data_IF_148879747602
#
_entry.id   IF_148879747602
#
_cell.length_a   1.000
_cell.length_b   1.000
_cell.length_c   1.000
_cell.angle_alpha   90.00
_cell.angle_beta   90.00
_cell.angle_gamma   90.00
#
_symmetry.space_group_name_H-M   'P 1'
#
loop_
_entity.id
_entity.type
_entity.pdbx_description
1 polymer ?
#
# COMPACT_ATOMS: atom_id res chain seq x y z
N UNK A 1 8.59 3.48 1.51
CA UNK A 1 7.31 3.97 2.56
C UNK A 1 6.07 3.50 2.31
N UNK A 2 5.40 3.23 1.49
CA UNK A 2 3.81 2.59 1.18
C UNK A 2 4.41 1.18 1.76
N UNK A 3 4.80 0.46 1.69
CA UNK A 3 4.82 -1.20 2.06
C UNK A 3 4.75 -1.04 3.49
N UNK A 4 5.78 -0.07 4.13
CA UNK A 4 6.27 -0.05 5.63
C UNK A 4 4.35 0.21 6.32
N UNK A 5 3.88 1.21 5.78
CA UNK A 5 2.82 1.54 6.67
C UNK A 5 1.65 1.04 5.70
N UNK A 6 1.36 -0.10 4.88
CA UNK A 6 -0.03 -0.49 4.32
C UNK A 6 0.48 -2.02 4.88
N UNK A 7 1.23 -2.62 5.13
CA UNK A 7 1.85 -4.04 4.95
C UNK A 7 1.70 -4.28 3.27
N UNK A 8 1.13 -3.54 1.82
CA UNK A 8 1.68 -4.22 1.01
C UNK A 8 1.91 -3.52 -0.61
N UNK A 9 2.26 -4.39 -1.33
CA UNK A 9 3.15 -3.90 -2.25
C UNK A 9 2.55 -3.08 -3.28
N UNK A 10 2.85 -1.41 -3.59
CA UNK A 10 2.14 -0.71 -4.64
C UNK A 10 1.73 -1.35 -5.88
N UNK A 11 1.09 -0.58 -6.69
CA UNK A 11 0.84 -0.87 -8.02
C UNK A 11 1.59 0.39 -8.85
N UNK A 12 2.33 0.04 -9.73
CA UNK A 12 2.95 0.83 -10.52
C UNK A 12 1.67 1.14 -12.02
N UNK A 13 1.27 2.06 -12.25
CA UNK A 13 0.30 2.49 -13.78
C UNK A 13 1.51 3.45 -14.40
N UNK A 14 1.57 3.04 -14.95
CA UNK A 14 2.57 3.01 -16.32
C UNK A 14 2.24 3.25 -17.88
N UNK A 15 2.55 4.13 -18.87
CA UNK A 15 3.23 3.32 -20.04
C UNK A 15 4.76 2.79 -20.40
N UNK A 16 5.05 2.35 -21.20
CA UNK A 16 6.50 1.75 -21.56
C UNK A 16 6.97 2.74 -22.13
N UNK A 17 6.30 3.94 -22.80
CA UNK A 17 7.36 4.73 -23.59
C UNK A 17 7.89 6.13 -22.17
N UNK A 18 6.43 6.42 -21.08
CA UNK A 18 6.78 6.87 -19.87
C UNK A 18 7.99 6.34 -19.10
N UNK A 19 8.23 4.95 -19.16
CA UNK A 19 9.00 4.49 -18.38
C UNK A 19 10.19 4.67 -19.07
N UNK A 20 10.63 4.62 -20.02
CA UNK A 20 11.68 4.84 -21.04
C UNK A 20 12.08 6.03 -21.06
N UNK A 21 11.22 6.98 -21.14
CA UNK A 21 12.28 7.99 -21.40
C UNK A 21 12.04 8.97 -20.13
N UNK A 22 11.20 8.87 -18.93
CA UNK A 22 11.03 9.71 -18.27
C UNK A 22 11.42 8.97 -16.71
N UNK A 23 11.36 7.71 -16.69
CA UNK A 23 11.89 7.06 -15.90
C UNK A 23 13.48 6.76 -15.93
N UNK A 24 13.83 6.50 -16.98
CA UNK A 24 14.91 6.07 -17.60
C UNK A 24 15.51 4.51 -17.88
N UNK A 25 14.48 4.38 -17.86
CA UNK A 25 14.31 2.73 -17.88
C UNK A 25 14.99 1.92 -16.87
N UNK A 26 14.84 2.18 -15.31
CA UNK A 26 14.89 1.89 -14.30
C UNK A 26 14.35 0.83 -13.77
N UNK A 27 15.15 -0.23 -13.66
CA UNK A 27 15.26 -1.31 -12.82
C UNK A 27 14.58 -1.68 -11.25
N UNK A 28 14.86 -0.05 -10.63
CA UNK A 28 14.62 -0.52 -8.77
C UNK A 28 13.50 -0.91 -8.60
N UNK A 29 12.54 -0.82 -9.56
CA UNK A 29 11.27 -0.94 -8.81
C UNK A 29 10.52 -2.14 -9.52
N UNK A 30 11.54 -2.95 -10.34
CA UNK A 30 11.14 -3.99 -11.25
C UNK A 30 10.16 -5.45 -10.46
N UNK A 31 10.57 -5.31 -9.06
CA UNK A 31 9.43 -6.53 -8.11
C UNK A 31 8.48 -5.66 -7.89
N UNK A 32 7.45 -4.47 -8.36
CA UNK A 32 6.50 -3.73 -7.73
C UNK A 32 5.92 -4.38 -8.90
N UNK A 33 4.03 -4.54 -8.61
CA UNK A 33 3.34 -4.78 -9.59
C UNK A 33 3.23 -3.65 -10.58
N UNK A 34 2.71 -4.23 -11.94
CA UNK A 34 2.52 -3.49 -13.06
C UNK A 34 1.00 -3.38 -13.71
N UNK A 35 0.54 -2.37 -13.50
CA UNK A 35 -0.43 -1.84 -14.53
C UNK A 35 0.29 -1.13 -15.53
N UNK A 36 0.18 -1.68 -17.16
CA UNK A 36 0.38 -0.76 -18.29
C UNK A 36 -0.43 -0.46 -18.73
N UNK A 37 0.01 0.92 -19.21
CA UNK A 37 -1.16 1.44 -19.96
C UNK A 37 -0.66 1.67 -21.49
N UNK A 38 -1.20 0.48 -22.71
CA UNK A 38 -1.60 0.67 -23.78
C UNK A 38 -2.58 0.04 -24.26
N UNK A 39 -3.28 1.47 -25.43
CA UNK A 39 -4.35 1.40 -25.89
C UNK A 39 -4.42 0.31 -27.32
N UNK A 40 -5.54 0.26 -27.97
CA UNK A 40 -5.71 -0.73 -29.32
C UNK A 40 -5.25 -1.47 -29.47
N UNK A 41 -4.60 -2.75 -28.87
CA UNK A 41 -3.70 -3.39 -29.31
C UNK A 41 -4.01 -4.42 -28.57
N UNK A 42 -3.91 -5.50 -29.11
CA UNK A 42 -4.06 -7.38 -28.82
C UNK A 42 -2.92 -7.66 -27.63
N UNK A 43 -1.96 -7.25 -27.85
CA UNK A 43 -0.92 -7.57 -26.46
C UNK A 43 -0.47 -6.31 -25.95
N UNK A 44 -0.21 -5.94 -24.61
CA UNK A 44 0.40 -4.62 -24.71
C UNK A 44 1.66 -4.71 -24.38
N UNK A 45 2.62 -3.80 -25.01
CA UNK A 45 3.84 -3.35 -25.15
C UNK A 45 4.49 -3.09 -23.20
N UNK A 46 5.15 -3.91 -22.91
CA UNK A 46 5.37 -3.22 -21.31
C UNK A 46 7.02 -3.13 -21.22
N UNK A 47 7.41 -2.11 -20.02
CA UNK A 47 8.72 -2.11 -20.32
C UNK A 47 9.54 -2.73 -19.68
N UNK A 48 11.13 -2.72 -20.06
CA UNK A 48 11.78 -3.80 -20.05
C UNK A 48 12.04 -4.81 -19.13
N UNK A 49 11.77 -3.60 -17.46
CA UNK A 49 11.83 -3.47 -15.95
C UNK A 49 10.96 -4.57 -15.72
N UNK A 50 9.90 -4.87 -16.19
CA UNK A 50 9.19 -6.11 -16.11
C UNK A 50 8.75 -7.15 -16.79
N UNK A 51 8.57 -8.62 -16.56
CA UNK A 51 7.90 -9.57 -17.00
C UNK A 51 7.35 -9.86 -17.66
N UNK A 52 6.24 -9.32 -17.06
CA UNK A 52 4.30 -9.36 -16.90
C UNK A 52 4.14 -8.25 -16.60
N UNK A 53 2.67 -8.21 -16.73
CA UNK A 53 1.66 -7.50 -16.08
C UNK A 53 0.79 -8.00 -15.31
N UNK A 54 -0.14 -7.06 -14.40
CA UNK A 54 -1.14 -7.43 -13.81
C UNK A 54 -2.27 -6.70 -14.20
N UNK A 55 -1.96 -5.78 -14.06
CA UNK A 55 -3.45 -4.82 -14.91
C UNK A 55 -2.78 -4.24 -16.58
N UNK A 56 -3.37 -4.23 -17.60
CA UNK A 56 -3.91 -3.74 -18.39
C UNK A 56 -4.92 -2.39 -18.65
N UNK A 57 -4.67 -1.26 -19.13
CA UNK A 57 -5.54 0.02 -19.60
C UNK A 57 -5.84 -0.35 -20.72
N UNK A 58 -6.66 -0.76 -21.56
CA UNK A 58 -7.04 -1.15 -22.52
C UNK A 58 -7.57 0.01 -23.76
N UNK A 59 -8.15 1.16 -22.92
CA UNK A 59 -8.30 2.29 -23.76
C UNK A 59 -8.67 3.37 -22.69
N UNK A 60 -8.73 4.58 -23.04
CA UNK A 60 -9.38 6.06 -22.72
C UNK A 60 -10.10 6.31 -22.77
N UNK A 61 -11.31 5.39 -23.73
CA UNK A 61 -12.30 6.18 -24.72
C UNK A 61 -13.05 5.18 -24.62
N UNK A 62 -13.59 3.81 -23.35
CA UNK A 62 -14.15 3.24 -23.43
C UNK A 62 -15.54 3.79 -22.95
N UNK A 63 -16.81 2.36 -22.91
CA UNK A 63 -18.13 2.66 -22.76
C UNK A 63 -18.73 1.81 -21.32
N UNK A 64 -18.56 2.15 -20.60
CA UNK A 64 -19.74 1.16 -19.53
C UNK A 64 -21.60 1.65 -19.01
N UNK A 65 -22.01 0.51 -19.22
CA UNK A 65 -23.50 1.30 -18.60
C UNK A 65 -23.40 2.51 -18.05
N UNK A 66 -24.00 3.66 -18.30
CA UNK A 66 -24.39 4.90 -17.72
C UNK A 66 -22.66 5.85 -17.53
N UNK A 67 -21.44 5.47 -18.04
CA UNK A 67 -20.27 6.43 -18.11
C UNK A 67 -19.56 6.29 -19.76
N UNK A 68 -19.63 7.02 -19.87
CA UNK A 68 -18.60 7.22 -21.29
C UNK A 68 -18.32 8.72 -21.78
N UNK A 69 -16.89 9.28 -21.96
CA UNK A 69 -16.04 8.14 -21.91
C UNK A 69 -15.36 7.75 -20.39
N UNK A 70 -14.57 6.52 -20.93
CA UNK A 70 -14.28 5.76 -19.50
C UNK A 70 -13.04 5.03 -19.98
N UNK A 71 -12.17 4.77 -18.66
CA UNK A 71 -10.59 3.69 -19.48
C UNK A 71 -11.69 2.64 -19.13
N UNK A 72 -10.72 1.52 -19.54
CA UNK A 72 -11.26 0.23 -19.76
C UNK A 72 -10.33 -0.51 -19.38
N UNK A 73 -10.27 -1.37 -18.39
CA UNK A 73 -9.04 -2.25 -17.82
C UNK A 73 -9.57 -3.18 -18.11
N UNK A 74 -8.09 -4.92 -18.02
CA UNK A 74 -8.15 -6.16 -18.06
C UNK A 74 -7.27 -6.33 -17.03
N UNK A 75 -7.62 -7.53 -15.94
CA UNK A 75 -6.79 -7.97 -14.91
C UNK A 75 -6.30 -9.45 -15.28
N UNK A 76 -5.55 -9.84 -15.17
CA UNK A 76 -4.50 -10.93 -16.07
C UNK A 76 -4.70 -11.95 -15.35
N UNK A 77 -6.19 -12.73 -15.22
CA UNK A 77 -6.29 -13.74 -14.73
C UNK A 77 -8.32 -13.78 -14.34
N UNK A 78 -8.84 -14.72 -13.60
CA UNK A 78 -9.96 -14.61 -13.54
C UNK A 78 -10.35 -14.30 -12.49
N UNK A 79 -12.05 -14.31 -12.05
CA UNK A 79 -12.12 -13.14 -10.69
C UNK A 79 -11.90 -13.91 -9.73
N UNK A 80 -11.77 -15.30 -9.19
CA UNK A 80 -11.14 -15.55 -8.10
C UNK A 80 -9.96 -15.38 -8.08
N UNK A 81 -8.80 -15.28 -8.76
CA UNK A 81 -7.77 -14.42 -8.94
C UNK A 81 -7.67 -13.27 -8.86
N UNK A 82 -8.37 -12.36 -9.10
CA UNK A 82 -8.74 -10.50 -8.73
C UNK A 82 -9.02 -10.85 -7.61
N UNK A 83 -9.80 -11.59 -6.68
CA UNK A 83 -9.96 -11.42 -5.34
C UNK A 83 -8.88 -12.13 -4.54
N UNK A 84 -8.70 -13.19 -4.42
CA UNK A 84 -7.49 -13.33 -4.14
C UNK A 84 -6.27 -12.52 -4.03
N UNK A 85 -6.22 -11.23 -5.22
CA UNK A 85 -5.40 -10.52 -5.57
C UNK A 85 -5.85 -9.34 -4.31
N UNK A 86 -7.07 -9.11 -4.89
CA UNK A 86 -7.37 -8.19 -3.56
C UNK A 86 -7.19 -8.63 -2.30
N UNK A 87 -7.21 -9.53 -1.62
CA UNK A 87 -7.67 -10.29 -0.55
C UNK A 87 -8.26 -9.74 -0.10
N UNK A 88 -9.39 -10.31 -1.44
CA UNK A 88 -11.39 -10.58 -0.71
C UNK A 88 -11.55 -12.32 -0.78
N UNK A 89 -11.66 -12.20 0.54
CA UNK A 89 -12.18 -14.16 0.66
C UNK A 89 -13.65 -13.79 0.28
N UNK A 90 -13.66 -14.86 -0.51
CA UNK A 90 -15.38 -15.13 -1.19
C UNK A 90 -15.68 -16.67 -1.11
N UNK A 91 -16.70 -16.29 0.55
CA UNK A 91 -17.57 -17.83 0.70
C UNK A 91 -18.14 -18.13 -0.44
N UNK A 92 -17.88 -19.23 -0.73
CA UNK A 92 -18.34 -20.35 -1.98
C UNK A 92 -17.54 -20.58 -2.78
N UNK A 93 -16.38 -20.77 -2.61
CA UNK A 93 -15.57 -21.01 -3.88
C UNK A 93 -14.51 -22.01 -3.56
N UNK A 94 -14.88 -22.48 -3.25
CA UNK A 94 -15.00 -24.32 -2.22
C UNK A 94 -13.68 -24.46 -1.76
N UNK A 95 -12.63 -23.16 -0.97
CA UNK A 95 -11.42 -23.33 -0.46
C UNK A 95 -11.68 -22.54 0.97
N UNK A 96 -11.53 -23.20 1.76
CA UNK A 96 -11.14 -22.47 3.34
C UNK A 96 -10.20 -21.52 3.41
N UNK A 97 -10.11 -20.23 2.96
CA UNK A 97 -8.90 -19.28 2.79
C UNK A 97 -8.28 -18.50 3.86
N UNK A 98 -7.41 -18.09 3.31
CA UNK A 98 -7.35 -17.05 4.80
C UNK A 98 -7.73 -15.89 5.69
N UNK A 99 -8.56 -15.80 6.29
CA UNK A 99 -9.66 -14.87 6.51
C UNK A 99 -11.02 -15.05 6.89
N UNK A 100 -11.22 -16.67 5.92
CA UNK A 100 -12.32 -17.41 6.15
C UNK A 100 -12.46 -18.14 7.68
N UNK A 101 -13.35 -18.18 8.23
CA UNK A 101 -13.62 -19.33 9.62
C UNK A 101 -14.93 -20.38 9.54
N UNK A 102 -15.33 -20.98 10.34
CA UNK A 102 -16.24 -21.63 10.14
C UNK A 102 -17.63 -20.76 10.69
N UNK A 103 -17.12 -19.44 10.97
CA UNK A 103 -18.45 -18.90 11.54
C UNK A 103 -18.79 -18.05 10.18
N UNK A 104 -17.66 -17.28 9.66
CA UNK A 104 -17.69 -16.44 8.11
C UNK A 104 -17.91 -16.74 6.97
N UNK A 105 -17.59 -17.94 6.84
CA UNK A 105 -17.65 -19.31 5.77
C UNK A 105 -17.91 -20.21 5.82
N UNK A 106 -18.62 -21.13 6.83
CA UNK A 106 -19.19 -23.00 6.17
C UNK A 106 -19.26 -23.24 5.18
N UNK A 107 -19.64 -22.35 4.83
CA UNK A 107 -19.57 -23.43 3.36
C UNK A 107 -18.14 -24.05 2.50
N UNK A 108 -17.27 -23.05 2.88
CA UNK A 108 -15.89 -23.56 2.77
C UNK A 108 -15.11 -23.95 3.73
N UNK A 109 -15.08 -23.67 4.75
CA UNK A 109 -14.20 -24.17 6.09
C UNK A 109 -15.01 -25.23 6.67
N UNK A 110 -16.37 -25.50 6.23
CA UNK A 110 -17.04 -26.11 7.16
C UNK A 110 -17.75 -25.95 8.59
N UNK A 111 -18.60 -26.40 9.27
CA UNK A 111 -19.21 -26.35 10.30
C UNK A 111 -18.54 -25.85 11.74
N UNK A 112 -18.41 -25.06 12.52
CA UNK A 112 -17.89 -24.77 14.06
C UNK A 112 -18.17 -26.07 14.58
N UNK A 113 -17.57 -26.13 15.40
CA UNK A 113 -17.30 -27.58 16.31
C UNK A 113 -18.35 -26.93 17.50
N UNK A 114 -19.20 -27.48 17.99
CA UNK A 114 -20.25 -27.13 18.89
C UNK A 114 -18.99 -27.06 20.14
N UNK A 115 -19.33 -25.64 20.57
CA UNK A 115 -18.97 -25.50 22.29
C UNK A 115 -18.83 -26.86 23.20
N UNK A 116 -17.66 -27.36 22.88
CA UNK A 116 -17.49 -28.57 24.41
C UNK A 116 -17.69 -27.54 25.48
N UNK A 117 -18.86 -27.25 26.27
CA UNK A 117 -19.00 -27.67 27.63
C UNK A 117 -18.39 -28.21 28.34
N UNK A 118 -17.07 -27.91 28.29
CA UNK A 118 -16.42 -28.33 29.12
C UNK A 118 -16.94 -27.98 30.91
N UNK A 119 -17.39 -28.96 31.24
CA UNK A 119 -18.11 -29.00 32.30
C UNK A 119 -17.29 -27.95 33.59
N UNK A 120 -18.58 -27.01 33.61
CA UNK A 120 -18.08 -26.29 35.25
C UNK A 120 -18.70 -27.22 35.98
N UNK A 121 -17.22 -28.19 36.68
CA UNK A 121 -16.94 -28.91 37.81
C UNK A 121 -16.86 -27.19 39.14
N UNK A 122 -18.05 -27.56 39.72
CA UNK A 122 -18.50 -26.72 40.75
C UNK A 122 -17.49 -26.24 41.81
N UNK A 123 -16.28 -25.25 41.33
CA UNK A 123 -15.61 -25.53 42.43
C UNK A 123 -15.95 -25.09 43.80
N UNK A 124 -15.34 -24.92 44.74
CA UNK A 124 -16.08 -24.97 46.11
C UNK A 124 -16.37 -23.33 46.35
N UNK A 125 -17.54 -23.37 46.53
CA UNK A 125 -18.20 -21.93 46.87
C UNK A 125 -17.26 -21.15 47.94
N UNK A 126 -17.21 -20.38 46.91
CA UNK A 126 -16.00 -18.83 47.55
C UNK A 126 -16.78 -18.17 49.06
N UNK A 127 -16.46 -18.58 49.98
CA UNK A 127 -16.95 -17.91 51.53
C UNK A 127 -16.69 -16.66 50.85
N UNK A 128 -17.38 -15.66 50.79
CA UNK A 128 -17.33 -13.97 50.85
C UNK A 128 -17.18 -14.13 52.29
N UNK A 129 -15.62 -13.50 52.57
CA UNK A 129 -15.19 -12.96 53.90
C UNK A 129 -15.56 -11.47 53.66
N UNK A 130 -16.34 -10.18 54.79
CA UNK A 130 -16.76 -9.13 54.45
C UNK A 130 -15.52 -8.21 54.15
N UNK A 131 -15.80 -7.32 52.68
CA UNK A 131 -14.42 -6.16 53.31
C UNK A 131 -15.08 -5.11 54.11
N UNK A 132 -13.38 -5.60 54.57
CA UNK A 132 -13.23 -4.28 55.40
C UNK A 132 -12.14 -4.71 56.09
N UNK A 133 -10.67 -4.34 55.43
CA UNK A 133 -9.57 -4.50 55.46
C UNK A 133 -8.47 -4.61 54.39
N UNK A 134 -8.41 -3.62 53.84
CA UNK A 134 -6.94 -3.16 53.55
C UNK A 134 -7.38 -1.83 52.85
N UNK A 135 -6.77 -0.74 53.26
CA UNK A 135 -6.96 1.12 52.90
C UNK A 135 -5.20 0.94 53.64
N UNK A 136 -4.39 1.83 52.46
CA UNK A 136 -3.45 2.14 52.45
C UNK A 136 -1.98 1.39 52.75
N UNK A 137 -1.55 0.83 50.93
CA UNK A 137 -0.11 1.19 50.77
C UNK A 137 -0.17 1.21 49.39
N UNK A 138 0.06 1.51 48.61
CA UNK A 138 0.55 1.99 47.30
C UNK A 138 0.94 3.55 47.00
N UNK A 139 1.98 4.02 47.11
CA UNK A 139 2.27 5.05 47.29
C UNK A 139 3.11 5.41 45.90
N UNK A 140 2.35 5.66 44.50
CA UNK A 140 3.32 7.02 44.16
C UNK A 140 3.99 6.24 42.70
N UNK A 141 3.95 7.47 41.56
CA UNK A 141 4.88 7.78 40.23
C UNK A 141 3.88 6.78 38.97
N UNK A 142 3.49 7.86 38.36
CA UNK A 142 3.82 8.45 37.14
C UNK A 142 3.36 9.33 36.89
N UNK A 143 3.45 10.48 36.12
CA UNK A 143 3.43 11.10 35.64
C UNK A 143 2.40 11.55 34.34
N UNK A 144 1.70 12.99 34.38
CA UNK A 144 0.43 13.22 33.67
C UNK A 144 1.19 13.01 32.30
N UNK A 145 0.62 12.06 31.21
CA UNK A 145 1.13 12.58 29.63
C UNK A 145 0.23 13.57 29.24
N UNK A 146 1.16 14.78 28.91
CA UNK A 146 -0.20 15.52 28.53
C UNK A 146 -0.05 14.89 27.02
N UNK A 147 -0.79 14.72 26.17
CA UNK A 147 -1.59 14.48 25.20
C UNK A 147 -1.50 16.00 24.62
N UNK A 148 -0.81 17.18 24.04
CA UNK A 148 -0.88 17.97 23.09
C UNK A 148 -1.17 17.93 21.82
N UNK A 149 -2.39 17.49 21.22
CA UNK A 149 -2.83 17.47 20.32
C UNK A 149 -2.02 18.75 19.05
N UNK A 150 -1.03 19.05 18.88
CA UNK A 150 -0.30 19.73 17.56
C UNK A 150 -0.29 19.34 16.37
N UNK A 151 -1.81 19.54 15.99
CA UNK A 151 -2.00 19.27 14.37
C UNK A 151 -2.55 20.69 13.74
N UNK A 152 -2.18 21.97 13.42
CA UNK A 152 -2.00 23.03 12.55
C UNK A 152 -2.16 21.82 11.39
N UNK A 153 -3.19 21.57 10.49
CA UNK A 153 -3.30 21.11 9.58
C UNK A 153 -3.42 22.33 8.76
N UNK A 154 -1.92 22.21 8.04
CA UNK A 154 -2.19 23.08 6.60
C UNK A 154 -2.76 22.41 6.23
N UNK A 155 -3.97 22.92 5.20
CA UNK A 155 -4.45 22.34 3.65
C UNK A 155 -3.32 22.39 2.91
N UNK A 156 -3.17 21.17 2.15
CA UNK A 156 -2.12 21.08 0.81
C UNK A 156 -3.28 21.41 -0.17
N UNK A 157 -2.82 22.83 -0.77
CA UNK A 157 -3.23 23.68 -1.92
C UNK A 157 -3.79 22.62 -2.72
N UNK A 158 -5.15 22.89 -3.19
CA UNK A 158 -5.81 21.94 -4.05
C UNK A 158 -5.25 22.06 -5.41
N UNK A 159 -4.90 20.44 -5.58
CA UNK A 159 -4.69 20.19 -6.48
C UNK A 159 -5.45 20.53 -7.39
N UNK A 160 -4.94 21.63 -8.69
CA UNK A 160 -6.06 22.01 -9.31
C UNK A 160 -5.70 21.02 -11.05
N UNK A 161 -6.70 19.92 -10.94
CA UNK A 161 -6.38 19.35 -12.06
C UNK A 161 -7.13 19.70 -13.32
N UNK A 162 -6.58 20.87 -13.85
CA UNK A 162 -6.58 21.90 -14.76
C UNK A 162 -5.42 22.10 -15.80
N UNK A 163 -5.99 21.25 -16.77
CA UNK A 163 -5.66 21.31 -18.47
C UNK A 163 -4.14 21.21 -18.69
N UNK A 164 -3.76 19.52 -19.16
CA UNK A 164 -2.27 19.80 -20.49
C UNK A 164 -2.66 18.74 -21.39
N UNK A 165 -4.23 19.23 -21.99
CA UNK A 165 -4.40 18.20 -23.12
C UNK A 165 -3.45 19.06 -24.48
N UNK A 166 -2.14 18.01 -24.39
CA UNK A 166 -1.78 18.46 -26.02
C UNK A 166 -2.45 17.50 -26.53
N UNK A 167 -3.30 17.86 -27.60
CA UNK A 167 -3.17 16.65 -28.82
C UNK A 167 -2.10 16.92 -29.79
N UNK A 168 -1.82 15.27 -29.92
CA UNK A 168 -0.96 14.63 -30.69
C UNK A 168 -1.16 15.22 -32.41
N UNK A 169 -1.35 16.55 -33.02
CA UNK A 169 -0.83 17.01 -34.01
C UNK A 169 0.30 16.71 -34.48
N UNK A 170 0.63 16.17 -35.68
CA UNK A 170 2.34 16.38 -35.99
C UNK A 170 2.54 17.68 -36.56
N UNK A 171 4.00 17.86 -36.13
CA UNK A 171 4.57 18.65 -36.22
C UNK A 171 6.61 18.96 -35.83
N UNK A 172 7.01 18.33 -36.89
CA UNK A 172 8.59 18.23 -36.78
C UNK A 172 9.27 19.36 -36.35
N UNK A 173 9.66 19.97 -35.56
CA UNK A 173 11.06 20.40 -35.61
C UNK A 173 11.66 19.96 -34.24
N UNK A 174 13.12 19.68 -33.96
CA UNK A 174 13.59 19.52 -32.91
C UNK A 174 13.89 20.38 -31.57
N UNK A 175 14.04 20.14 -30.41
CA UNK A 175 14.72 20.45 -28.95
C UNK A 175 15.36 19.70 -28.04
N UNK A 176 16.36 20.06 -27.99
CA UNK A 176 17.60 18.87 -27.55
C UNK A 176 16.97 17.89 -26.43
N UNK A 177 17.38 16.96 -26.58
CA UNK A 177 17.28 15.73 -25.57
C UNK A 177 18.29 16.16 -24.35
N UNK A 178 17.55 16.29 -23.32
CA UNK A 178 18.74 16.68 -21.95
C UNK A 178 18.04 15.98 -20.59
N UNK A 179 17.68 14.65 -21.08
CA UNK A 179 17.42 13.98 -19.76
C UNK A 179 18.57 13.66 -18.70
N UNK A 180 18.71 14.33 -17.77
CA UNK A 180 20.40 13.54 -16.67
C UNK A 180 19.41 13.07 -15.89
N UNK A 181 19.32 11.68 -16.22
CA UNK A 181 19.00 10.58 -15.14
C UNK A 181 19.85 10.72 -13.65
N UNK A 182 19.13 11.57 -13.16
CA UNK A 182 20.01 11.60 -11.93
C UNK A 182 18.77 11.20 -10.89
N UNK A 183 18.83 9.80 -10.67
CA UNK A 183 17.28 9.59 -9.73
C UNK A 183 17.90 9.46 -8.02
N UNK A 184 17.70 10.21 -7.41
CA UNK A 184 18.28 10.70 -5.87
C UNK A 184 17.63 9.72 -5.40
N UNK A 185 16.94 8.20 -5.20
CA UNK A 185 16.70 7.15 -4.19
C UNK A 185 17.43 8.35 -3.13
N UNK A 186 16.41 8.76 -2.22
CA UNK A 186 17.27 9.40 -0.62
C UNK A 186 17.63 8.35 0.22
N UNK A 187 18.74 7.42 0.22
CA UNK A 187 18.70 6.48 1.17
C UNK A 187 19.14 7.05 3.08
N UNK A 188 17.90 7.55 3.60
CA UNK A 188 18.33 8.15 4.97
C UNK A 188 18.71 6.94 5.78
N UNK A 189 19.81 6.74 5.25
CA UNK A 189 20.39 6.01 6.94
C UNK A 189 22.10 6.14 6.84
N UNK A 190 22.54 7.36 7.38
CA UNK A 190 23.36 7.45 8.32
C UNK A 190 23.50 9.13 9.08
N UNK A 191 23.04 8.81 10.50
CA UNK A 191 23.37 9.64 11.44
C UNK A 191 24.68 9.68 11.73
N UNK A 192 25.44 10.89 11.77
CA UNK A 192 26.83 10.97 11.54
C UNK A 192 26.67 12.91 12.08
N UNK A 193 26.75 12.92 13.18
CA UNK A 193 26.49 14.24 14.24
C UNK A 193 27.99 14.94 13.48
N UNK A 194 28.14 16.36 13.72
CA UNK A 194 28.89 17.17 13.12
C UNK A 194 29.71 17.53 14.12
N UNK A 195 31.28 17.27 14.40
CA UNK A 195 32.12 17.85 15.12
C UNK A 195 32.46 19.60 14.83
N UNK A 196 32.03 20.07 16.11
CA UNK A 196 33.08 21.53 15.78
C UNK A 196 34.47 21.59 15.49
N UNK A 197 35.25 21.92 15.11
CA UNK A 197 36.46 22.61 14.83
C UNK A 197 36.18 23.85 15.79
N UNK A 198 37.43 23.46 16.51
CA UNK A 198 38.04 24.50 17.19
C UNK A 198 39.44 24.69 17.27
N UNK A 199 40.15 25.29 16.79
CA UNK A 199 41.62 25.43 16.53
C UNK A 199 42.64 25.03 17.50
N UNK A 200 43.85 25.04 16.97
CA UNK A 200 45.02 25.13 17.59
C UNK A 200 46.04 24.48 17.35
N UNK A 201 47.06 24.61 16.29
CA UNK A 201 48.58 25.34 16.72
C UNK A 201 49.27 24.59 17.15
N UNK A 202 50.50 23.92 16.49
CA UNK A 202 51.90 23.67 16.54
C UNK A 202 52.15 22.39 16.96
N UNK A 203 53.15 21.80 16.25
CA UNK A 203 54.19 21.01 16.25
C UNK A 203 54.47 20.39 17.85
N UNK A 204 54.35 18.91 18.50
CA UNK A 204 55.71 18.09 18.54
C UNK A 204 54.66 16.48 18.79
#
# INVERSE_FOLDING_TARGET
>A
RIISVTGRTPIIYTSRSFWENEVCNSTDLNDVILWVANWGVTCPDIPSAWSDWVFWQTSDSGSVGGIDPVDTDVFNGDLAALHAFAGITTCGDSRCDTGETCISCPADCGPCPPDEEEGIEEGPEIEIVPEETIIEEIIEIVEPVDIAIDQEVTTPETFDWQSNETSAEGGSTGLESGCSCSVLLHDTTTSHRPQHHTGQQHLL
#
